data_IF_786763553795
#
_entry.id   IF_786763553795
#
_cell.length_a   1.000
_cell.length_b   1.000
_cell.length_c   1.000
_cell.angle_alpha   90.00
_cell.angle_beta   90.00
_cell.angle_gamma   90.00
#
_symmetry.space_group_name_H-M   'P 1'
#
loop_
_entity.id
_entity.type
_entity.pdbx_description
1 polymer ?
#
# COMPACT_ATOMS: atom_id res chain seq x y z
N UNK A 1 -3.62 -9.73 -0.32
CA UNK A 1 -2.46 -9.45 1.12
C UNK A 1 -1.94 -7.94 1.49
N UNK A 2 -2.03 -7.34 0.40
CA UNK A 2 -1.62 -5.80 0.84
C UNK A 2 -2.58 -4.94 1.65
N UNK A 3 -3.65 -5.16 1.47
CA UNK A 3 -4.59 -4.73 2.35
C UNK A 3 -4.72 -5.51 4.28
N UNK A 4 -4.41 -6.45 4.35
CA UNK A 4 -4.17 -6.67 5.47
C UNK A 4 -2.63 -6.09 6.16
N UNK A 5 -1.80 -6.26 5.37
CA UNK A 5 -0.69 -6.44 5.74
C UNK A 5 0.00 -4.86 5.80
N UNK A 6 -0.64 -3.88 5.11
CA UNK A 6 -0.30 -2.47 5.15
C UNK A 6 -1.30 -1.69 5.92
N UNK A 7 -2.27 -2.22 6.87
CA UNK A 7 -3.20 -1.85 7.88
C UNK A 7 -2.40 -0.95 8.82
N UNK A 8 -1.85 -1.37 9.39
CA UNK A 8 -0.80 -0.72 10.63
C UNK A 8 0.22 -0.01 9.40
N UNK A 9 0.48 0.05 8.69
CA UNK A 9 1.80 0.84 8.31
C UNK A 9 0.87 2.34 7.47
N UNK A 10 0.05 1.53 6.89
CA UNK A 10 -1.16 2.90 6.60
C UNK A 10 -1.24 4.04 7.32
N UNK A 11 -2.16 3.70 8.49
CA UNK A 11 -2.52 4.36 10.20
C UNK A 11 -1.28 5.14 10.65
N UNK A 12 -0.45 4.21 11.17
CA UNK A 12 1.46 4.87 11.73
C UNK A 12 1.65 5.70 11.25
N UNK A 13 1.84 5.54 9.77
CA UNK A 13 2.60 6.70 9.36
C UNK A 13 1.82 7.41 8.57
N UNK A 14 0.74 7.35 8.45
CA UNK A 14 -0.72 8.14 7.50
C UNK A 14 0.15 7.74 5.98
N UNK A 15 0.03 7.00 5.20
CA UNK A 15 0.11 6.66 4.08
C UNK A 15 -0.99 6.57 2.97
N UNK A 16 -1.63 7.75 3.06
CA UNK A 16 -2.67 8.47 2.34
C UNK A 16 -2.20 9.21 1.26
N UNK A 17 -3.11 9.19 -0.36
CA UNK A 17 -2.45 10.05 -1.37
C UNK A 17 -0.96 10.10 -1.90
N UNK A 18 -0.51 8.93 -1.77
CA UNK A 18 0.83 9.17 -2.81
C UNK A 18 1.23 10.38 -3.87
N UNK A 19 1.86 10.78 -4.56
CA UNK A 19 2.21 11.82 -5.67
C UNK A 19 2.97 10.99 -6.44
N UNK A 20 3.67 9.44 -6.50
CA UNK A 20 4.08 8.62 -7.58
C UNK A 20 4.17 7.25 -7.35
N UNK A 21 4.06 6.61 -7.93
CA UNK A 21 4.43 4.87 -7.94
C UNK A 21 5.22 4.74 -9.12
N UNK A 22 5.56 3.70 -8.96
CA UNK A 22 6.31 2.62 -10.04
C UNK A 22 6.45 1.16 -9.71
N UNK A 23 6.85 0.21 -10.46
CA UNK A 23 7.00 -0.68 -10.38
C UNK A 23 8.10 -1.20 -11.23
N UNK A 24 8.50 -3.15 -10.74
CA UNK A 24 9.21 -3.79 -11.16
C UNK A 24 8.70 -4.98 -11.17
N UNK A 25 8.60 -5.83 -12.40
CA UNK A 25 7.48 -6.84 -12.34
C UNK A 25 8.41 -8.05 -13.12
N UNK A 26 7.81 -9.33 -13.12
CA UNK A 26 8.01 -10.39 -13.49
C UNK A 26 7.52 -10.62 -14.99
N UNK A 27 6.57 -9.38 -15.44
CA UNK A 27 6.33 -9.43 -17.06
C UNK A 27 4.85 -9.55 -17.04
N UNK A 28 4.09 -9.22 -17.98
CA UNK A 28 2.80 -9.98 -18.07
C UNK A 28 2.07 -9.69 -19.42
N UNK A 29 0.93 -10.31 -19.66
CA UNK A 29 0.08 -9.89 -20.98
C UNK A 29 -0.97 -9.35 -20.84
N UNK A 30 -1.38 -8.31 -20.24
CA UNK A 30 -2.69 -7.89 -20.17
C UNK A 30 -3.66 -8.89 -20.07
N UNK A 31 -3.91 -9.68 -19.95
CA UNK A 31 -5.13 -10.41 -19.30
C UNK A 31 -4.93 -10.81 -17.74
N UNK A 32 -3.51 -11.02 -17.55
CA UNK A 32 -3.05 -11.61 -15.67
C UNK A 32 -2.03 -10.80 -15.24
N UNK A 33 -1.80 -10.51 -13.89
CA UNK A 33 -1.28 -9.61 -13.13
C UNK A 33 0.47 -10.43 -12.96
N UNK A 34 1.73 -10.25 -12.94
CA UNK A 34 2.64 -10.76 -13.04
C UNK A 34 2.98 -12.17 -11.49
N UNK A 35 3.72 -13.00 -11.85
CA UNK A 35 4.12 -13.66 -11.09
C UNK A 35 5.12 -13.06 -9.32
N UNK A 36 5.49 -12.18 -10.08
CA UNK A 36 6.36 -11.09 -8.65
C UNK A 36 6.01 -9.99 -8.93
N UNK A 37 6.46 -8.84 -8.14
CA UNK A 37 5.99 -7.03 -8.33
C UNK A 37 7.10 -6.67 -6.93
N UNK A 38 7.67 -5.86 -7.68
CA UNK A 38 8.09 -4.96 -6.86
C UNK A 38 7.52 -2.98 -6.92
N UNK A 39 6.81 -2.86 -5.50
CA UNK A 39 6.45 -1.24 -5.47
C UNK A 39 7.19 -0.32 -5.43
N UNK A 40 6.90 0.83 -5.14
CA UNK A 40 7.72 1.88 -4.86
C UNK A 40 6.28 3.21 -5.38
N UNK A 41 5.88 3.65 -4.04
CA UNK A 41 5.30 4.89 -3.58
C UNK A 41 6.15 5.71 -3.12
N UNK A 42 5.96 7.07 -3.45
CA UNK A 42 6.47 8.11 -2.95
C UNK A 42 5.04 8.85 -2.54
N UNK A 43 5.47 9.06 -0.91
CA UNK A 43 4.29 9.95 -0.33
C UNK A 43 4.58 11.16 0.64
N UNK A 44 3.81 12.31 0.00
CA UNK A 44 4.39 13.71 0.62
C UNK A 44 4.62 13.57 1.51
N UNK A 45 5.46 14.91 1.87
CA UNK A 45 5.03 15.09 3.40
C UNK A 45 4.04 16.01 4.14
N UNK A 46 3.65 15.47 5.38
CA UNK A 46 2.83 16.25 6.15
C UNK A 46 3.21 17.13 6.96
N UNK A 47 2.30 18.16 7.92
CA UNK A 47 2.65 19.08 9.04
C UNK A 47 3.20 17.81 10.02
N UNK A 48 2.88 16.91 10.13
CA UNK A 48 3.00 15.90 11.27
C UNK A 48 3.96 14.65 10.89
N UNK A 49 4.77 14.65 9.37
CA UNK A 49 6.34 13.80 9.12
C UNK A 49 6.34 14.53 7.92
N UNK A 50 7.60 13.55 7.71
CA UNK A 50 8.33 13.73 6.05
C UNK A 50 7.88 12.95 5.38
N UNK A 51 8.66 13.05 4.07
CA UNK A 51 7.99 12.39 2.88
C UNK A 51 8.39 10.80 3.28
N UNK A 52 7.62 10.00 2.59
CA UNK A 52 7.60 8.57 3.52
C UNK A 52 7.83 7.94 1.64
N UNK A 53 8.80 6.97 1.74
CA UNK A 53 9.29 6.13 0.50
C UNK A 53 8.56 4.64 1.21
N UNK A 54 7.81 4.28 0.57
CA UNK A 54 7.14 2.89 0.81
C UNK A 54 7.16 1.81 -0.38
N UNK A 55 7.52 0.80 0.24
CA UNK A 55 8.26 -0.19 -0.29
C UNK A 55 7.34 -1.66 -0.18
N UNK A 56 6.89 -2.10 -1.48
CA UNK A 56 5.99 -3.52 -1.41
C UNK A 56 6.96 -4.59 -2.35
N UNK A 57 6.92 -5.60 -1.72
CA UNK A 57 8.00 -7.08 -2.34
C UNK A 57 7.07 -8.32 -2.27
N UNK A 58 6.65 -8.22 -3.62
CA UNK A 58 5.70 -9.34 -3.68
C UNK A 58 6.46 -10.57 -4.19
N UNK A 59 5.72 -11.69 -3.87
CA UNK A 59 6.08 -13.01 -3.62
C UNK A 59 7.29 -13.77 -2.86
N UNK A 60 6.95 -14.71 -2.57
CA UNK A 60 8.13 -16.06 -1.94
C UNK A 60 9.45 -16.22 -2.23
N UNK A 61 10.58 -15.34 -1.58
CA UNK A 61 11.55 -15.74 -1.85
C UNK A 61 12.27 -13.95 -2.82
N UNK A 62 11.37 -13.12 -2.74
CA UNK A 62 11.77 -11.60 -3.11
C UNK A 62 11.19 -11.07 -2.06
N UNK A 63 12.32 -10.50 -1.73
CA UNK A 63 12.49 -9.81 -0.10
C UNK A 63 13.09 -8.52 -0.22
N UNK A 64 12.90 -7.47 0.62
CA UNK A 64 13.73 -6.59 0.61
C UNK A 64 15.38 -6.93 0.75
N UNK A 65 16.29 -5.95 0.34
CA UNK A 65 17.81 -5.97 0.76
C UNK A 65 17.87 -6.58 1.96
N UNK A 66 18.80 -7.24 2.64
CA UNK A 66 19.18 -7.91 3.50
C UNK A 66 19.94 -6.71 4.95
N UNK A 67 20.61 -5.54 4.12
CA UNK A 67 21.09 -4.49 4.61
C UNK A 67 20.06 -3.35 5.43
N UNK A 68 18.38 -3.60 4.75
CA UNK A 68 18.04 -3.10 5.41
C UNK A 68 17.31 -3.32 6.72
N UNK A 69 17.69 -5.08 7.16
CA UNK A 69 17.46 -5.14 8.14
C UNK A 69 18.07 -5.50 9.20
N UNK A 70 19.64 -5.52 8.73
CA UNK A 70 20.63 -5.69 9.35
C UNK A 70 21.01 -4.70 10.83
N UNK A 71 20.70 -3.35 10.20
CA UNK A 71 20.52 -2.24 11.45
C UNK A 71 19.86 -2.29 12.47
N UNK A 72 18.62 -2.90 12.63
CA UNK A 72 17.66 -3.31 13.64
C UNK A 72 17.89 -4.56 14.16
N UNK A 73 18.90 -5.54 13.52
CA UNK A 73 19.04 -6.91 14.36
C UNK A 73 17.12 -7.32 13.87
N UNK A 74 16.81 -7.14 12.74
CA UNK A 74 15.87 -8.12 12.26
C UNK A 74 16.12 -9.50 11.37
N UNK A 75 16.18 -10.73 11.34
CA UNK A 75 15.73 -11.48 10.55
C UNK A 75 14.49 -11.61 9.55
N UNK A 76 14.53 -10.98 8.56
CA UNK A 76 12.90 -10.98 7.58
C UNK A 76 12.38 -12.24 7.33
N UNK A 77 11.39 -12.59 7.91
CA UNK A 77 10.28 -13.53 7.76
C UNK A 77 9.36 -13.51 6.53
N UNK A 78 9.00 -14.53 6.04
CA UNK A 78 8.28 -14.85 4.68
C UNK A 78 7.59 -13.97 4.70
N UNK A 79 6.76 -12.85 5.20
CA UNK A 79 5.81 -11.86 5.32
C UNK A 79 6.29 -10.92 6.56
N UNK A 80 5.74 -9.82 6.41
CA UNK A 80 5.67 -9.08 7.58
C UNK A 80 5.80 -7.57 7.04
N UNK A 81 6.30 -6.74 8.22
CA UNK A 81 6.51 -4.96 7.83
C UNK A 81 7.53 -4.41 8.71
N UNK A 82 8.05 -3.74 8.28
CA UNK A 82 9.24 -2.87 8.71
C UNK A 82 9.08 -1.41 8.34
N UNK A 83 9.18 -0.62 9.66
CA UNK A 83 8.54 0.77 9.86
C UNK A 83 9.81 1.13 10.55
N UNK A 84 10.81 1.92 9.43
CA UNK A 84 11.93 2.49 10.02
C UNK A 84 12.00 4.21 10.41
N UNK A 85 12.14 4.52 12.05
CA UNK A 85 11.85 5.42 11.99
C UNK A 85 13.24 6.30 12.64
N UNK A 86 13.27 7.64 12.90
CA UNK A 86 14.61 7.95 13.33
C UNK A 86 15.05 7.89 14.72
N UNK A 87 14.25 7.30 15.58
CA UNK A 87 13.81 6.67 17.09
C UNK A 87 14.10 5.33 17.23
N UNK A 88 14.18 4.34 16.03
CA UNK A 88 13.96 3.17 16.47
C UNK A 88 13.06 2.29 14.94
N UNK A 89 12.91 1.36 15.36
CA UNK A 89 11.95 0.50 14.01
C UNK A 89 11.01 -0.34 15.05
N UNK A 90 10.10 -0.44 13.68
CA UNK A 90 8.93 -1.52 14.65
C UNK A 90 8.91 -2.22 13.50
N UNK A 91 8.95 -3.55 13.64
CA UNK A 91 8.87 -5.10 13.04
C UNK A 91 7.52 -6.05 13.30
N UNK A 92 7.12 -6.29 12.29
CA UNK A 92 5.97 -7.75 12.76
C UNK A 92 6.65 -8.68 11.40
N UNK A 93 6.10 -10.15 11.64
CA UNK A 93 6.26 -11.01 11.16
C UNK A 93 5.56 -11.72 10.54
N UNK A 94 4.62 -10.90 10.56
CA UNK A 94 3.16 -12.05 9.77
C UNK A 94 2.28 -10.95 9.27
N UNK A 95 1.37 -11.12 8.50
CA UNK A 95 0.08 -10.88 7.58
C UNK A 95 -0.48 -9.61 8.14
N UNK A 96 -0.85 -9.62 9.45
CA UNK A 96 -1.98 -8.64 10.18
C UNK A 96 -1.68 -7.92 11.60
N UNK A 97 0.07 -7.74 11.27
CA UNK A 97 0.93 -7.21 12.35
C UNK A 97 0.25 -7.52 14.01
N UNK A 98 -0.04 -8.68 13.85
CA UNK A 98 -0.54 -9.62 15.14
C UNK A 98 0.67 -9.11 16.21
N UNK A 99 2.38 -9.20 16.17
CA UNK A 99 2.88 -9.40 16.61
C UNK A 99 3.85 -8.03 16.41
N UNK A 100 3.99 -7.42 17.45
CA UNK A 100 5.04 -6.14 17.56
C UNK A 100 6.16 -5.91 17.89
N UNK A 101 7.18 -6.01 17.29
CA UNK A 101 8.83 -5.39 17.89
C UNK A 101 9.39 -4.76 17.66
N UNK A 102 9.84 -4.05 18.75
CA UNK A 102 10.62 -2.49 18.85
C UNK A 102 12.03 -2.50 19.38
N UNK A 103 12.67 -2.05 17.48
CA UNK A 103 13.97 -2.47 17.62
C UNK A 103 14.69 -1.10 17.73
N UNK A 104 15.60 -1.27 18.71
CA UNK A 104 16.21 0.30 18.85
C UNK A 104 15.69 1.72 19.23
N UNK A 105 14.51 0.90 19.85
CA UNK A 105 13.72 2.28 19.68
C UNK A 105 13.87 3.23 21.82
N UNK A 106 14.25 4.55 21.38
CA UNK A 106 14.32 5.07 22.41
C UNK A 106 13.19 5.19 23.28
N UNK A 107 13.35 4.74 24.74
CA UNK A 107 11.91 4.89 25.43
C UNK A 107 11.08 5.42 25.07
N UNK A 108 9.99 4.94 24.32
CA UNK A 108 8.86 5.53 23.72
C UNK A 108 8.20 6.06 25.09
N UNK A 109 7.60 7.28 24.98
CA UNK A 109 6.62 7.53 25.95
C UNK A 109 5.61 7.15 26.22
N UNK A 110 5.68 5.98 27.65
CA UNK A 110 4.96 5.21 27.87
C UNK A 110 3.39 5.86 28.36
N UNK A 111 3.53 6.85 28.17
CA UNK A 111 2.58 8.33 28.32
C UNK A 111 1.60 9.23 26.98
N UNK A 112 2.01 8.38 25.92
CA UNK A 112 1.71 9.09 24.51
C UNK A 112 0.68 7.79 24.02
N UNK A 113 0.92 7.07 24.43
CA UNK A 113 0.05 5.73 23.76
C UNK A 113 -1.57 5.68 24.38
N UNK A 114 -2.30 6.57 24.36
CA UNK A 114 -3.73 6.50 24.17
C UNK A 114 -4.10 5.57 23.45
N UNK A 115 -4.58 4.21 23.51
CA UNK A 115 -4.40 3.44 22.31
C UNK A 115 -6.44 3.32 22.64
N UNK A 116 -6.91 4.30 21.55
CA UNK A 116 -8.01 3.77 21.66
C UNK A 116 -8.37 2.96 21.06
N UNK A 117 -8.30 1.86 21.52
CA UNK A 117 -8.43 0.38 21.73
C UNK A 117 -10.01 0.11 21.20
N UNK A 118 -10.33 -1.02 20.65
CA UNK A 118 -11.61 -1.30 20.33
C UNK A 118 -12.10 -2.24 21.57
N UNK A 119 -13.76 -1.68 21.78
CA UNK A 119 -13.89 -2.41 23.07
C UNK A 119 -13.75 -4.19 23.29
N UNK A 120 -13.20 -4.64 23.96
CA UNK A 120 -12.58 -5.89 23.84
C UNK A 120 -14.09 -6.68 25.01
N UNK A 121 -14.78 -6.92 23.54
CA UNK A 121 -16.22 -8.06 24.11
C UNK A 121 -15.86 -9.58 23.85
N UNK A 122 -14.44 -9.64 23.63
CA UNK A 122 -14.32 -11.42 23.50
C UNK A 122 -12.92 -11.76 22.72
N UNK A 123 -13.10 -11.16 21.44
CA UNK A 123 -11.94 -11.73 20.13
C UNK A 123 -12.40 -10.96 19.03
N UNK A 124 -11.00 -10.52 18.58
CA UNK A 124 -11.59 -9.86 17.08
C UNK A 124 -12.28 -9.88 16.47
N UNK A 125 -13.30 -10.83 16.09
CA UNK A 125 -14.49 -11.11 15.22
C UNK A 125 -15.65 -10.31 16.20
N UNK A 126 -15.73 -10.31 17.28
CA UNK A 126 -16.60 -9.96 18.28
C UNK A 126 -16.58 -8.54 18.25
N UNK A 127 -15.64 -8.09 18.86
CA UNK A 127 -14.79 -6.60 18.60
C UNK A 127 -15.08 -5.72 17.42
N UNK A 128 -15.27 -6.68 16.70
CA UNK A 128 -15.31 -5.66 14.97
C UNK A 128 -17.05 -5.77 14.98
N UNK A 129 -17.84 -6.75 15.43
CA UNK A 129 -19.06 -7.21 15.13
C UNK A 129 -19.72 -5.53 16.25
N UNK A 130 -19.29 -5.88 17.63
CA UNK A 130 -19.54 -4.18 18.49
C UNK A 130 -19.39 -3.40 18.04
N UNK A 131 -18.30 -2.90 17.56
CA UNK A 131 -18.11 -1.95 16.92
C UNK A 131 -18.88 -1.27 15.69
N UNK A 132 -19.71 -2.24 14.60
CA UNK A 132 -20.62 -1.98 13.80
C UNK A 132 -21.61 -1.44 14.62
N UNK A 133 -22.45 -2.81 15.36
CA UNK A 133 -23.89 -2.64 16.14
C UNK A 133 -23.58 -0.80 16.46
N UNK A 134 -22.78 -0.58 17.36
CA UNK A 134 -22.92 0.55 17.49
C UNK A 134 -22.87 1.89 16.90
N UNK A 135 -21.68 1.57 15.81
CA UNK A 135 -21.88 2.84 14.83
C UNK A 135 -23.44 2.99 14.24
N UNK A 136 -23.83 1.96 13.97
CA UNK A 136 -25.27 1.97 13.36
C UNK A 136 -26.04 2.63 14.29
N UNK A 137 -26.38 2.08 15.89
CA UNK A 137 -27.15 3.06 16.86
C UNK A 137 -26.79 4.22 17.41
N UNK A 138 -25.44 4.98 16.72
CA UNK A 138 -25.36 5.90 17.05
C UNK A 138 -25.34 7.56 15.88
N UNK A 139 -25.73 6.16 14.69
CA UNK A 139 -25.39 6.72 13.76
C UNK A 139 -24.70 7.48 13.03
N UNK A 140 -23.21 6.92 13.59
CA UNK A 140 -21.54 7.32 13.37
C UNK A 140 -21.35 6.32 12.57
N UNK A 141 -20.73 6.53 11.56
CA UNK A 141 -19.79 5.55 10.35
C UNK A 141 -18.37 5.54 11.29
N UNK A 142 -17.67 6.54 11.76
CA UNK A 142 -16.45 6.78 12.65
C UNK A 142 -16.18 6.08 13.67
N UNK A 143 -17.18 5.74 14.22
CA UNK A 143 -16.87 4.56 15.46
C UNK A 143 -16.47 3.20 14.65
N UNK A 144 -16.13 2.57 14.17
CA UNK A 144 -15.68 1.82 13.55
C UNK A 144 -14.59 2.26 12.63
N UNK A 145 -13.23 1.54 13.28
CA UNK A 145 -11.94 2.10 12.63
C UNK A 145 -11.60 1.46 11.47
N UNK A 146 -12.38 0.69 11.05
CA UNK A 146 -12.37 -0.07 9.42
C UNK A 146 -13.42 1.22 8.46
N UNK A 147 -13.94 2.20 8.99
CA UNK A 147 -14.99 3.24 8.09
C UNK A 147 -14.29 3.47 6.90
N UNK A 148 -15.51 3.51 5.84
CA UNK A 148 -14.99 4.25 4.33
C UNK A 148 -14.43 5.17 4.47
N UNK A 149 -15.07 6.06 5.12
CA UNK A 149 -14.16 7.67 5.30
C UNK A 149 -13.02 8.29 5.28
N UNK A 150 -12.28 7.16 6.32
CA UNK A 150 -11.23 7.92 7.00
C UNK A 150 -10.55 6.17 6.88
N UNK A 151 -10.57 5.30 6.62
CA UNK A 151 -9.76 4.01 6.62
C UNK A 151 -9.74 3.34 5.32
N UNK A 152 -10.99 2.60 5.41
CA UNK A 152 -11.30 1.60 3.88
C UNK A 152 -11.20 1.94 2.93
N UNK A 153 -11.91 2.93 2.59
CA UNK A 153 -11.90 4.16 0.78
C UNK A 153 -10.52 4.37 0.66
N UNK A 154 -9.60 5.26 1.74
CA UNK A 154 -8.45 5.46 1.33
C UNK A 154 -7.29 4.16 1.22
N UNK A 155 -7.33 3.59 1.93
CA UNK A 155 -6.41 2.59 1.86
C UNK A 155 -6.33 1.80 0.90
N UNK A 156 -7.83 1.60 0.29
CA UNK A 156 -7.70 0.48 -1.02
C UNK A 156 -7.46 1.14 -2.09
N UNK A 157 -7.59 2.69 -2.16
CA UNK A 157 -6.90 3.65 -3.02
C UNK A 157 -5.61 3.89 -3.16
N UNK A 158 -5.03 3.83 -2.42
CA UNK A 158 -3.48 3.63 -2.06
C UNK A 158 -2.83 2.34 -2.73
N UNK A 159 -3.87 1.06 -2.30
CA UNK A 159 -3.02 -0.31 -2.64
C UNK A 159 -3.43 -0.38 -4.47
N UNK A 160 -4.64 0.00 -5.04
CA UNK A 160 -5.36 -0.35 -6.41
C UNK A 160 -3.89 0.72 -7.18
N UNK A 161 -3.60 1.77 -6.83
CA UNK A 161 -2.35 2.74 -7.34
C UNK A 161 -1.28 1.51 -7.29
N UNK A 162 -0.75 0.97 -6.51
CA UNK A 162 0.48 -0.08 -6.55
C UNK A 162 -0.04 -0.86 -7.82
N UNK A 163 -1.21 -1.64 -8.19
CA UNK A 163 -1.34 -2.43 -9.14
C UNK A 163 -1.47 -1.80 -10.66
N UNK A 164 -1.98 -0.15 -10.65
CA UNK A 164 -1.79 0.50 -11.61
C UNK A 164 -0.41 0.83 -12.34
N UNK A 165 1.09 0.58 -11.15
CA UNK A 165 1.84 0.70 -11.12
C UNK A 165 2.24 -0.25 -11.88
N UNK A 166 2.02 -1.88 -11.26
CA UNK A 166 2.39 -2.71 -12.04
C UNK A 166 2.21 -3.37 -13.55
N UNK A 167 0.43 -2.79 -13.41
CA UNK A 167 0.23 -2.78 -15.06
C UNK A 167 1.16 -2.02 -15.91
N UNK A 168 1.04 -0.70 -15.81
CA UNK A 168 2.79 -0.14 -16.51
C UNK A 168 3.77 -0.36 -16.52
N UNK A 169 4.39 -1.42 -15.76
CA UNK A 169 5.66 -2.16 -15.67
C UNK A 169 5.02 -3.54 -16.41
N UNK A 170 4.70 -3.88 -17.24
CA UNK A 170 4.63 -5.14 -18.18
C UNK A 170 5.82 -5.83 -18.88
N UNK A 171 6.69 -5.21 -18.67
CA UNK A 171 8.22 -6.16 -19.40
C UNK A 171 8.25 -6.53 -18.14
N UNK A 172 8.86 -8.23 -18.73
CA UNK A 172 9.75 -9.05 -17.42
C UNK A 172 11.02 -8.57 -17.95
N UNK A 173 12.12 -9.86 -16.95
CA UNK A 173 13.41 -9.58 -17.03
C UNK A 173 14.07 -9.74 -18.47
N UNK A 174 15.14 -9.32 -18.73
CA UNK A 174 15.55 -10.05 -19.89
C UNK A 174 16.72 -11.22 -19.91
N UNK A 175 16.97 -11.70 -21.06
CA UNK A 175 17.92 -12.67 -20.50
C UNK A 175 18.23 -13.44 -19.62
N UNK A 176 16.90 -13.99 -19.23
CA UNK A 176 16.48 -15.46 -18.15
C UNK A 176 16.34 -14.33 -16.80
N UNK A 177 16.57 -12.93 -16.58
CA UNK A 177 16.17 -12.66 -15.02
C UNK A 177 14.33 -12.48 -15.15
N UNK A 178 14.53 -12.84 -13.87
CA UNK A 178 13.01 -13.00 -13.15
C UNK A 178 12.21 -11.95 -13.43
N UNK A 179 12.93 -10.61 -13.42
CA UNK A 179 12.42 -9.12 -13.33
C UNK A 179 13.00 -8.38 -14.33
N UNK A 180 12.07 -7.17 -14.88
CA UNK A 180 12.45 -6.17 -15.37
C UNK A 180 13.32 -5.11 -14.61
N UNK A 181 13.89 -3.77 -15.14
CA UNK A 181 13.63 -2.69 -15.23
C UNK A 181 12.62 -1.97 -14.22
N UNK A 182 12.83 -0.84 -13.78
CA UNK A 182 11.93 0.20 -13.61
C UNK A 182 10.83 0.35 -14.92
N UNK A 183 9.06 -0.06 -14.41
CA UNK A 183 8.41 0.42 -15.67
C UNK A 183 8.29 2.38 -15.40
N UNK A 184 7.18 2.94 -16.03
CA UNK A 184 7.06 4.54 -15.86
C UNK A 184 7.17 4.71 -14.77
N UNK A 185 7.15 6.12 -14.40
CA UNK A 185 6.85 6.26 -12.93
C UNK A 185 5.18 7.55 -13.15
N UNK A 186 4.34 6.67 -12.31
CA UNK A 186 3.31 7.49 -12.58
C UNK A 186 3.00 8.65 -11.36
N UNK A 187 3.13 9.56 -12.06
CA UNK A 187 3.11 10.68 -11.25
C UNK A 187 1.54 11.04 -11.49
N UNK A 188 0.83 10.62 -9.94
CA UNK A 188 -0.77 10.75 -9.24
C UNK A 188 -1.02 11.72 -8.96
N UNK A 189 -2.39 12.30 -9.19
CA UNK A 189 -3.58 13.12 -8.30
C UNK A 189 -4.40 12.47 -7.58
N UNK A 190 -4.13 12.51 -6.48
CA UNK A 190 -5.04 11.27 -5.57
C UNK A 190 -6.63 12.14 -5.58
N UNK A 191 -6.71 13.75 -5.42
CA UNK A 191 -8.03 13.74 -5.27
C UNK A 191 -8.82 14.07 -6.72
N UNK A 192 -8.03 14.21 -7.89
CA UNK A 192 -8.92 14.28 -9.10
C UNK A 192 -8.99 12.37 -9.85
N UNK A 193 -8.24 11.80 -8.86
CA UNK A 193 -7.91 10.34 -9.54
C UNK A 193 -7.24 10.19 -11.48
N UNK A 194 -6.28 11.63 -11.07
CA UNK A 194 -5.40 11.22 -12.40
C UNK A 194 -4.18 10.89 -12.54
N UNK A 195 -3.48 10.55 -14.28
CA UNK A 195 -2.26 10.48 -14.05
C UNK A 195 -1.66 11.56 -14.89
N UNK A 196 -0.74 12.69 -13.72
CA UNK A 196 -0.66 14.14 -14.38
C UNK A 196 0.54 14.20 -15.81
N UNK A 197 1.12 12.82 -15.70
CA UNK A 197 2.66 12.59 -16.82
C UNK A 197 2.00 11.46 -17.69
N UNK A 198 0.54 11.04 -18.17
CA UNK A 198 0.23 10.27 -19.13
C UNK A 198 0.76 11.05 -20.47
N UNK A 199 0.84 12.24 -20.84
CA UNK A 199 0.88 12.85 -22.53
C UNK A 199 2.70 12.08 -22.49
N UNK A 200 3.57 12.50 -21.17
CA UNK A 200 4.77 11.84 -21.24
C UNK A 200 5.28 10.41 -21.26
N UNK A 201 4.68 9.69 -20.86
CA UNK A 201 4.31 8.20 -20.96
C UNK A 201 4.34 8.21 -22.24
N UNK A 202 2.95 8.48 -22.84
CA UNK A 202 2.63 8.67 -24.31
C UNK A 202 3.73 8.13 -25.64
N UNK A 203 4.27 9.47 -25.07
CA UNK A 203 5.41 10.12 -25.78
C UNK A 203 6.90 9.03 -25.45
N UNK A 204 7.21 8.68 -24.41
CA UNK A 204 8.08 7.39 -24.46
C UNK A 204 7.88 5.75 -24.47
N UNK A 205 6.31 5.72 -23.86
CA UNK A 205 6.17 4.47 -24.15
C UNK A 205 5.41 3.95 -25.05
N UNK A 206 4.71 4.51 -25.59
CA UNK A 206 3.60 4.30 -26.90
C UNK A 206 2.34 4.81 -26.30
N UNK A 207 1.31 5.11 -27.48
CA UNK A 207 0.23 5.26 -27.32
C UNK A 207 -0.47 4.47 -26.38
N UNK A 208 -0.27 2.97 -26.92
CA UNK A 208 -0.92 1.94 -26.59
C UNK A 208 -0.71 1.76 -25.07
N UNK A 209 0.89 2.08 -24.54
CA UNK A 209 0.60 1.73 -23.15
C UNK A 209 -0.14 3.13 -22.26
N UNK A 210 -0.21 4.45 -22.46
CA UNK A 210 -0.77 5.24 -22.37
C UNK A 210 -2.42 5.12 -22.24
N UNK A 211 -2.88 4.45 -23.02
CA UNK A 211 -4.35 4.29 -23.27
C UNK A 211 -4.70 2.86 -22.64
N UNK A 212 -4.15 1.57 -22.20
CA UNK A 212 -4.14 0.93 -21.15
C UNK A 212 -4.27 1.46 -20.12
N UNK A 213 -3.20 1.91 -19.72
CA UNK A 213 -3.26 2.86 -18.26
C UNK A 213 -4.71 3.80 -17.81
N UNK A 214 -5.30 4.63 -18.97
CA UNK A 214 -6.20 5.47 -18.25
C UNK A 214 -7.63 4.48 -18.51
N UNK A 215 -7.21 3.18 -19.90
CA UNK A 215 -8.53 2.07 -19.31
C UNK A 215 -8.82 1.99 -17.99
N UNK A 216 -7.58 1.65 -17.29
CA UNK A 216 -8.12 1.05 -15.71
C UNK A 216 -8.65 2.51 -15.12
N UNK A 217 -8.19 2.91 -15.26
CA UNK A 217 -9.18 4.14 -14.53
C UNK A 217 -9.93 5.00 -14.44
N UNK A 218 -10.23 4.80 -16.03
CA UNK A 218 -11.88 4.91 -16.19
C UNK A 218 -12.56 4.10 -17.32
N UNK A 219 -12.83 2.68 -16.30
CA UNK A 219 -13.33 1.37 -17.57
C UNK A 219 -14.51 2.41 -18.23
N UNK A 220 -14.45 1.83 -19.65
CA UNK A 220 -15.73 2.04 -20.50
C UNK A 220 -16.36 0.28 -20.17
N UNK A 221 -17.32 0.83 -19.40
CA UNK A 221 -18.59 -0.60 -19.11
C UNK A 221 -19.25 -0.93 -21.04
N UNK A 222 -19.57 -2.02 -21.00
CA UNK A 222 -20.54 -2.32 -22.24
C UNK A 222 -21.37 -1.89 -21.77
N UNK A 223 -22.20 -1.65 -23.24
CA UNK A 223 -23.72 -1.01 -23.08
C UNK A 223 -24.52 -2.01 -22.04
N UNK A 224 -25.67 -1.68 -21.11
CA UNK A 224 -25.80 -1.55 -20.03
C UNK A 224 -25.54 -1.83 -18.64
N UNK A 225 -24.16 -1.81 -18.60
CA UNK A 225 -23.61 -1.82 -17.63
C UNK A 225 -23.17 -0.64 -17.17
N UNK A 226 -23.56 -0.10 -15.78
CA UNK A 226 -23.11 1.09 -15.05
C UNK A 226 -22.90 1.01 -13.60
N UNK A 227 -22.23 2.06 -13.02
CA UNK A 227 -21.52 2.13 -11.87
C UNK A 227 -22.71 2.76 -10.68
N UNK A 228 -23.55 3.35 -11.37
CA UNK A 228 -24.62 3.97 -10.60
C UNK A 228 -25.38 3.39 -9.80
#
# INVERSE_FOLDING_TARGET
MACHQVTVPFDGCGLRDPISVKAKTSGHDFDSFPASSVIEFQFPETADRPAIKFWWYDRKGNKPPAEVFEPWGVKPADSGVLIIGEKGAFYSADDYCGSAEFKKCEPLLEDKINPGYAEKKGGFDLDNMYELFRAVDAKDPKICRSNFIDRAGPLTETILLGNLAVWAAYQGGPDGALMADWGPTIEWDAKDLVVKNLDAIRQAEGSELADRILGLIKPTYAEGYRLD
#
